data_IF_508007034361
#
_entry.id   IF_508007034361
#
_cell.length_a   1.000
_cell.length_b   1.000
_cell.length_c   1.000
_cell.angle_alpha   90.00
_cell.angle_beta   90.00
_cell.angle_gamma   90.00
#
_symmetry.space_group_name_H-M   'P 1'
#
loop_
_entity.id
_entity.type
_entity.pdbx_description
1 polymer ?
#
# COMPACT_ATOMS: atom_id res chain seq x y z
N UNK A 1 -51.05 28.38 36.13
CA UNK A 1 -49.52 29.02 36.51
C UNK A 1 -48.97 27.68 36.68
N UNK A 2 -47.79 27.37 37.48
CA UNK A 2 -46.99 26.46 38.42
C UNK A 2 -47.08 25.39 38.48
N UNK A 3 -46.16 24.48 37.71
CA UNK A 3 -45.30 23.27 38.79
C UNK A 3 -44.33 24.14 39.54
N UNK A 4 -44.13 23.40 40.70
CA UNK A 4 -42.45 22.66 40.37
C UNK A 4 -43.55 21.38 41.78
N UNK A 5 -41.84 20.34 41.91
CA UNK A 5 -41.53 19.28 41.26
C UNK A 5 -40.99 18.06 42.07
N UNK A 6 -40.63 17.36 41.17
CA UNK A 6 -40.05 15.93 41.80
C UNK A 6 -39.51 14.81 40.92
N UNK A 7 -37.95 14.75 40.99
CA UNK A 7 -37.42 12.99 40.53
C UNK A 7 -38.40 12.35 41.44
N UNK A 8 -38.46 11.07 40.86
CA UNK A 8 -37.21 9.54 40.27
C UNK A 8 -36.58 8.91 39.73
N UNK A 9 -36.23 8.55 39.27
CA UNK A 9 -35.53 7.18 38.63
C UNK A 9 -36.22 6.40 37.35
N UNK A 10 -35.58 6.26 36.46
CA UNK A 10 -36.36 5.33 35.39
C UNK A 10 -35.33 4.23 35.19
N UNK A 11 -36.14 3.24 35.34
CA UNK A 11 -35.16 1.62 35.21
C UNK A 11 -36.15 0.71 33.84
N UNK A 12 -34.72 0.05 33.22
CA UNK A 12 -35.48 -0.58 32.13
C UNK A 12 -36.13 0.14 30.89
N UNK A 13 -35.76 0.35 30.08
CA UNK A 13 -36.05 -0.26 28.64
C UNK A 13 -35.44 -0.34 27.31
N UNK A 14 -34.62 -1.48 27.17
CA UNK A 14 -34.28 -2.17 26.26
C UNK A 14 -34.58 -2.73 24.59
N UNK A 15 -33.62 -1.64 23.87
CA UNK A 15 -33.72 -2.42 22.31
C UNK A 15 -32.95 -3.27 21.85
N UNK A 16 -33.21 -4.48 21.23
CA UNK A 16 -32.52 -5.21 20.62
C UNK A 16 -31.41 -4.94 19.79
N UNK A 17 -30.18 -4.97 19.60
CA UNK A 17 -29.76 -5.51 18.58
C UNK A 17 -28.52 -4.80 17.52
N UNK A 18 -26.91 -4.80 18.03
CA UNK A 18 -26.42 -4.59 17.10
C UNK A 18 -25.22 -5.55 17.25
N UNK A 19 -25.61 -6.91 16.44
CA UNK A 19 -24.31 -7.80 16.67
C UNK A 19 -23.47 -7.50 15.36
N UNK A 20 -22.02 -7.64 15.76
CA UNK A 20 -20.99 -8.22 15.55
C UNK A 20 -20.28 -7.55 14.26
N UNK A 21 -19.02 -6.59 14.51
CA UNK A 21 -18.80 -5.80 13.47
C UNK A 21 -18.06 -6.55 12.07
N UNK A 22 -18.76 -5.37 11.16
CA UNK A 22 -18.65 -5.96 9.42
C UNK A 22 -17.26 -4.73 9.69
N UNK A 23 -16.11 -5.60 9.36
CA UNK A 23 -15.00 -4.73 8.87
C UNK A 23 -15.26 -4.21 7.19
N UNK A 24 -16.09 -2.82 7.16
CA UNK A 24 -16.72 -2.65 6.14
C UNK A 24 -15.67 -1.77 5.51
N UNK A 25 -14.32 -2.40 5.01
CA UNK A 25 -13.72 -2.20 3.69
C UNK A 25 -14.26 -1.97 2.58
N UNK A 26 -14.77 -0.96 1.93
CA UNK A 26 -14.93 -1.27 0.07
C UNK A 26 -14.28 -1.90 -0.44
N UNK A 27 -14.94 -3.06 -1.44
CA UNK A 27 -14.52 -3.96 -2.44
C UNK A 27 -13.35 -2.73 -2.97
N UNK A 28 -11.84 -3.41 -2.62
CA UNK A 28 -10.94 -2.34 -3.05
C UNK A 28 -11.06 -2.89 -4.48
N UNK A 29 -10.07 -1.59 -4.88
CA UNK A 29 -9.78 -1.40 -6.89
C UNK A 29 -8.91 -3.14 -6.62
N UNK A 30 -9.12 -3.76 -7.61
CA UNK A 30 -9.01 -5.07 -7.83
C UNK A 30 -6.86 -5.07 -8.07
N UNK A 31 -6.69 -5.63 -6.54
CA UNK A 31 -5.23 -5.31 -6.58
C UNK A 31 -4.38 -6.21 -7.64
N UNK A 32 -3.79 -5.30 -7.96
CA UNK A 32 -2.93 -5.83 -9.36
C UNK A 32 -1.33 -5.99 -8.79
N UNK A 33 -0.81 -6.61 -8.11
CA UNK A 33 0.67 -6.87 -7.72
C UNK A 33 1.32 -7.37 -8.69
N UNK A 34 2.56 -6.46 -8.95
CA UNK A 34 3.53 -6.67 -10.07
C UNK A 34 4.72 -7.00 -9.17
N UNK A 35 5.78 -8.31 -9.35
CA UNK A 35 6.97 -8.57 -9.03
C UNK A 35 7.93 -8.78 -9.74
N UNK A 36 8.93 -9.12 -9.22
CA UNK A 36 9.71 -10.02 -9.82
C UNK A 36 10.12 -11.35 -9.36
N UNK A 37 10.83 -12.51 -9.51
CA UNK A 37 11.20 -13.68 -9.69
C UNK A 37 10.88 -14.26 -8.52
N UNK A 38 10.63 -13.87 -7.28
CA UNK A 38 11.02 -14.71 -5.70
C UNK A 38 9.45 -14.95 -5.72
N UNK A 39 9.54 -15.92 -5.42
CA UNK A 39 7.97 -16.63 -4.90
C UNK A 39 7.53 -16.28 -3.88
N UNK A 40 8.86 -15.72 -2.89
CA UNK A 40 8.35 -14.89 -1.56
C UNK A 40 7.38 -14.21 -1.60
N UNK A 41 6.71 -13.46 -2.97
CA UNK A 41 5.49 -12.51 -2.99
C UNK A 41 4.47 -13.51 -3.33
N UNK A 42 4.43 -14.47 -3.62
CA UNK A 42 3.16 -15.28 -4.06
C UNK A 42 2.32 -15.45 -2.34
N UNK A 43 2.96 -15.85 -2.12
CA UNK A 43 3.00 -16.78 -0.26
C UNK A 43 2.34 -15.21 0.68
N UNK A 44 3.16 -14.00 0.64
CA UNK A 44 2.70 -12.60 1.06
C UNK A 44 2.02 -12.17 0.70
N UNK A 45 1.82 -12.23 -0.82
CA UNK A 45 0.20 -11.26 -1.36
C UNK A 45 -1.07 -12.57 -1.26
N UNK A 46 -1.04 -13.56 -1.17
CA UNK A 46 -1.87 -14.91 -0.87
C UNK A 46 -2.59 -15.02 0.52
N UNK A 47 -1.77 -14.35 1.32
CA UNK A 47 -1.88 -14.50 2.73
C UNK A 47 -2.18 -13.25 3.02
N UNK A 48 -2.23 -11.87 1.89
CA UNK A 48 -2.63 -10.99 2.91
C UNK A 48 -4.14 -10.91 1.96
N UNK A 49 -4.07 -10.92 0.85
CA UNK A 49 -4.79 -10.95 0.02
C UNK A 49 -6.48 -11.73 -0.11
N UNK A 50 -7.55 -11.34 1.10
CA UNK A 50 -8.09 -13.10 1.00
C UNK A 50 -9.35 -12.15 2.47
N UNK A 51 -9.77 -13.31 2.82
CA UNK A 51 -10.87 -13.45 4.06
C UNK A 51 -11.01 -14.74 4.65
N UNK A 52 -10.99 -14.99 5.96
CA UNK A 52 -11.72 -16.34 6.72
C UNK A 52 -13.21 -16.52 6.30
N UNK A 53 -13.52 -17.64 5.59
CA UNK A 53 -14.59 -18.13 5.66
C UNK A 53 -15.16 -18.61 6.83
N UNK A 54 -16.37 -18.58 7.41
CA UNK A 54 -16.87 -20.07 8.05
C UNK A 54 -17.18 -21.37 7.10
N UNK A 55 -16.35 -22.50 7.49
CA UNK A 55 -16.86 -23.52 6.16
C UNK A 55 -17.20 -24.21 7.33
N UNK A 56 -18.91 -24.62 6.76
CA UNK A 56 -19.58 -25.85 7.87
C UNK A 56 -18.97 -27.31 7.73
N UNK A 57 -18.56 -28.14 8.22
CA UNK A 57 -18.28 -29.25 7.71
C UNK A 57 -18.62 -30.37 8.63
N UNK A 58 -20.01 -31.23 8.52
CA UNK A 58 -20.61 -32.23 9.54
C UNK A 58 -20.50 -31.50 11.05
N UNK A 59 -21.03 -30.57 11.21
CA UNK A 59 -21.61 -29.83 12.60
C UNK A 59 -20.36 -28.84 13.02
N UNK A 60 -18.89 -29.37 12.36
CA UNK A 60 -17.90 -27.99 13.23
C UNK A 60 -18.01 -26.74 12.12
N UNK A 61 -17.97 -25.60 12.81
CA UNK A 61 -17.45 -24.67 11.88
C UNK A 61 -16.07 -24.27 11.94
N UNK A 62 -15.37 -24.01 10.80
CA UNK A 62 -14.15 -23.88 10.97
C UNK A 62 -14.07 -22.73 10.28
N UNK A 63 -12.74 -22.16 10.52
CA UNK A 63 -12.61 -21.18 9.69
C UNK A 63 -11.61 -21.49 8.34
N UNK A 64 -11.65 -20.96 7.29
CA UNK A 64 -11.00 -21.54 6.10
C UNK A 64 -10.31 -20.24 5.67
N UNK A 65 -9.08 -19.89 5.23
CA UNK A 65 -8.42 -18.98 4.50
C UNK A 65 -8.88 -18.88 3.34
N UNK A 66 -9.78 -18.09 2.38
CA UNK A 66 -9.53 -17.56 1.11
C UNK A 66 -9.21 -16.76 0.52
N UNK A 67 -7.74 -17.08 -0.72
CA UNK A 67 -7.42 -15.87 -1.25
C UNK A 67 -8.79 -14.93 -2.06
N UNK A 68 -8.23 -13.98 -2.22
CA UNK A 68 -9.71 -12.88 -2.75
C UNK A 68 -9.92 -13.32 -4.03
N UNK A 69 -10.46 -13.86 -4.75
CA UNK A 69 -10.87 -14.38 -5.90
C UNK A 69 -10.86 -13.37 -7.47
N UNK A 70 -10.91 -12.21 -6.49
CA UNK A 70 -10.44 -11.51 -8.14
C UNK A 70 -9.08 -10.99 -8.07
N UNK A 71 -8.11 -11.50 -7.36
CA UNK A 71 -6.46 -11.15 -7.12
C UNK A 71 -6.30 -11.61 -8.20
N UNK A 72 -5.86 -10.54 -8.65
CA UNK A 72 -4.63 -10.71 -10.35
C UNK A 72 -2.97 -10.44 -9.85
N UNK A 73 -2.42 -11.84 -10.43
CA UNK A 73 -0.75 -11.25 -10.05
C UNK A 73 0.12 -11.97 -11.24
N UNK A 74 0.68 -10.89 -11.61
CA UNK A 74 2.02 -10.61 -12.68
C UNK A 74 3.03 -11.28 -12.35
N UNK A 75 4.07 -11.67 -12.88
CA UNK A 75 5.18 -11.98 -11.98
C UNK A 75 6.17 -11.80 -13.50
N UNK A 76 7.67 -10.92 -13.28
CA UNK A 76 8.50 -10.78 -14.40
C UNK A 76 9.36 -11.85 -14.02
N UNK A 77 9.48 -12.99 -14.94
CA UNK A 77 11.28 -13.97 -14.81
C UNK A 77 12.06 -13.85 -15.51
N UNK A 78 13.29 -13.31 -15.18
CA UNK A 78 14.52 -13.06 -15.73
C UNK A 78 15.04 -14.34 -15.98
N UNK A 79 15.30 -14.64 -17.32
CA UNK A 79 16.45 -15.82 -18.04
C UNK A 79 18.03 -15.48 -17.86
N UNK A 80 18.63 -16.44 -17.58
CA UNK A 80 19.86 -15.76 -17.47
C UNK A 80 20.74 -17.08 -17.38
N UNK A 81 22.03 -16.68 -18.46
CA UNK A 81 22.90 -18.00 -19.28
C UNK A 81 24.04 -17.01 -18.60
N UNK A 82 24.87 -18.26 -18.29
CA UNK A 82 26.91 -17.48 -17.76
C UNK A 82 26.50 -16.11 -17.77
N UNK A 83 25.64 -16.26 -16.55
CA UNK A 83 25.70 -14.68 -15.81
C UNK A 83 25.01 -13.36 -16.50
N UNK A 84 24.61 -13.54 -17.66
CA UNK A 84 24.36 -12.65 -18.84
C UNK A 84 22.59 -12.66 -18.94
N UNK A 85 21.67 -11.54 -18.58
CA UNK A 85 20.60 -11.60 -19.18
C UNK A 85 20.34 -12.21 -20.50
N UNK A 86 19.61 -13.18 -20.72
CA UNK A 86 19.25 -13.56 -21.59
C UNK A 86 18.00 -13.31 -23.05
N UNK A 87 16.72 -13.30 -21.32
CA UNK A 87 15.48 -12.88 -21.76
C UNK A 87 14.56 -12.67 -20.83
N UNK A 88 13.35 -12.02 -20.86
CA UNK A 88 12.41 -11.82 -19.89
C UNK A 88 11.04 -12.27 -20.45
N UNK A 89 10.12 -13.03 -19.24
CA UNK A 89 9.35 -13.53 -19.69
C UNK A 89 8.23 -13.18 -18.44
N UNK A 90 7.11 -13.15 -18.53
CA UNK A 90 5.70 -12.63 -18.01
C UNK A 90 5.21 -14.13 -17.69
N UNK A 91 4.28 -14.18 -16.57
CA UNK A 91 4.41 -15.32 -15.45
C UNK A 91 3.03 -15.24 -14.93
N UNK A 92 1.77 -15.48 -15.50
CA UNK A 92 0.45 -15.03 -14.24
C UNK A 92 1.02 -16.43 -13.20
N UNK A 93 0.49 -15.62 -11.93
CA UNK A 93 0.41 -16.34 -10.78
C UNK A 93 -1.19 -16.78 -10.36
N UNK A 94 -1.80 -15.75 -10.29
CA UNK A 94 -3.17 -15.57 -10.05
C UNK A 94 -3.85 -14.75 -11.53
N UNK A 95 -5.10 -14.83 -11.69
CA UNK A 95 -6.05 -14.39 -13.05
C UNK A 95 -5.46 -14.55 -14.12
N UNK A 96 -6.32 -14.05 -15.33
CA UNK A 96 -5.88 -14.57 -16.54
C UNK A 96 -4.93 -13.23 -17.13
N UNK A 97 -4.10 -13.66 -17.78
CA UNK A 97 -3.75 -12.41 -18.55
C UNK A 97 -4.32 -11.23 -19.37
N UNK A 98 -5.52 -11.66 -20.18
CA UNK A 98 -6.47 -10.84 -20.60
C UNK A 98 -7.06 -9.67 -19.35
N UNK A 99 -7.12 -10.16 -18.19
CA UNK A 99 -7.64 -9.56 -17.04
C UNK A 99 -6.51 -8.35 -16.64
N UNK A 100 -5.40 -8.78 -16.31
CA UNK A 100 -4.18 -7.83 -16.08
C UNK A 100 -3.94 -6.85 -17.33
N UNK A 101 -4.09 -7.38 -18.65
CA UNK A 101 -4.12 -6.23 -19.80
C UNK A 101 -5.09 -5.25 -20.05
N UNK A 102 -6.21 -5.71 -19.46
CA UNK A 102 -7.53 -4.76 -19.35
C UNK A 102 -7.40 -3.71 -17.81
N UNK A 103 -6.73 -4.40 -16.52
CA UNK A 103 -6.94 -3.46 -15.52
C UNK A 103 -5.51 -2.61 -16.01
N UNK A 104 -4.67 -3.54 -16.05
CA UNK A 104 -3.27 -2.11 -16.48
C UNK A 104 -3.66 -1.06 -17.34
N UNK A 105 -4.46 -1.85 -18.36
CA UNK A 105 -5.37 -0.50 -19.41
C UNK A 105 -5.85 0.36 -18.98
N UNK A 106 -6.89 0.41 -18.22
CA UNK A 106 -7.76 1.08 -17.26
C UNK A 106 -7.12 1.93 -16.02
N UNK A 107 -5.41 1.20 -15.77
CA UNK A 107 -4.84 2.34 -15.09
C UNK A 107 -3.81 3.04 -16.07
N UNK A 108 -4.12 3.01 -17.21
CA UNK A 108 -3.72 4.02 -17.70
C UNK A 108 -1.95 3.76 -18.38
N UNK A 109 -1.68 2.29 -18.11
CA UNK A 109 -0.52 1.63 -18.74
C UNK A 109 -0.68 0.66 -20.06
N UNK A 110 0.35 0.35 -20.30
CA UNK A 110 0.88 -0.59 -21.34
C UNK A 110 -0.22 -1.57 -21.75
N UNK A 111 -0.81 -2.38 -20.97
CA UNK A 111 -1.43 -3.31 -20.73
C UNK A 111 -0.32 -4.31 -20.43
N UNK A 112 0.58 -3.93 -19.93
CA UNK A 112 1.89 -4.86 -20.16
C UNK A 112 2.43 -4.96 -19.00
N UNK A 113 3.21 -6.17 -18.42
CA UNK A 113 4.23 -6.05 -17.43
C UNK A 113 5.63 -5.47 -18.44
N UNK A 114 5.79 -4.25 -17.05
CA UNK A 114 7.04 -3.66 -17.62
C UNK A 114 8.40 -3.52 -16.20
N UNK A 115 9.16 -4.36 -17.01
CA UNK A 115 10.25 -4.44 -15.58
C UNK A 115 10.79 -3.42 -15.05
N UNK A 116 10.94 -1.69 -15.92
CA UNK A 116 11.58 -1.19 -15.56
C UNK A 116 10.87 -0.60 -13.94
N UNK A 117 9.30 -0.67 -13.60
CA UNK A 117 8.97 -0.15 -12.88
C UNK A 117 9.54 -1.12 -11.18
N UNK A 118 9.22 -2.39 -11.61
CA UNK A 118 10.01 -3.38 -10.54
C UNK A 118 11.19 -2.79 -10.21
N UNK A 119 11.95 -2.94 -11.19
CA UNK A 119 13.61 -2.59 -10.86
C UNK A 119 13.77 -1.21 -10.55
N UNK A 120 12.81 -0.23 -10.77
CA UNK A 120 13.13 1.21 -10.17
C UNK A 120 12.57 1.14 -8.91
N UNK A 121 11.62 0.65 -8.55
CA UNK A 121 11.60 0.14 -6.82
C UNK A 121 12.57 -0.33 -6.38
N UNK A 122 12.78 -1.29 -6.62
CA UNK A 122 13.93 -2.06 -5.61
C UNK A 122 14.95 -1.65 -5.71
N UNK A 123 15.53 -0.97 -7.03
CA UNK A 123 16.55 -0.14 -6.76
C UNK A 123 16.47 1.12 -5.75
N UNK A 124 15.27 1.61 -6.08
CA UNK A 124 14.78 3.25 -4.68
C UNK A 124 14.97 2.41 -3.33
N UNK A 125 14.52 1.34 -2.97
CA UNK A 125 14.68 0.60 -2.01
C UNK A 125 15.72 0.57 -1.47
N UNK A 126 16.73 -0.32 -2.43
CA UNK A 126 18.29 -0.17 -2.00
C UNK A 126 19.04 1.18 -2.25
N UNK A 127 18.65 1.87 -2.60
CA UNK A 127 18.97 3.68 -2.21
C UNK A 127 19.21 3.81 -1.11
N UNK A 128 17.47 3.49 -0.45
CA UNK A 128 16.99 4.26 1.00
C UNK A 128 17.57 3.55 1.86
N UNK A 129 17.73 2.15 1.77
CA UNK A 129 18.07 1.53 3.00
C UNK A 129 19.24 0.57 2.81
N UNK A 130 20.04 1.31 3.71
CA UNK A 130 21.57 0.93 3.41
C UNK A 130 22.33 -0.84 3.84
N UNK A 131 21.12 -1.26 4.60
CA UNK A 131 21.09 -2.47 4.89
C UNK A 131 20.91 -3.22 3.21
N UNK A 132 20.68 -3.15 2.46
CA UNK A 132 19.47 -3.98 1.17
C UNK A 132 20.86 -3.44 -0.22
N UNK A 133 21.80 -2.49 0.22
CA UNK A 133 22.83 -1.93 -0.82
C UNK A 133 23.59 -3.53 -0.76
N UNK A 134 24.13 -3.88 -2.27
CA UNK A 134 25.01 -5.31 -2.76
C UNK A 134 26.05 -5.20 -2.20
N UNK A 135 27.20 -3.83 -1.64
CA UNK A 135 28.23 -4.11 -0.70
C UNK A 135 27.76 -2.87 -0.22
N UNK A 136 27.80 -3.34 1.41
CA UNK A 136 27.40 -2.56 2.14
C UNK A 136 28.08 -2.88 3.78
N UNK A 137 28.55 -2.25 4.46
CA UNK A 137 28.99 -2.70 5.85
C UNK A 137 27.87 -2.97 6.86
N UNK A 138 26.57 -2.08 6.75
CA UNK A 138 25.57 -2.21 7.32
C UNK A 138 24.78 -3.38 7.31
N UNK A 139 24.93 -4.19 7.52
CA UNK A 139 24.49 -5.98 7.48
C UNK A 139 23.26 -5.61 8.88
N UNK A 140 22.15 -5.87 8.37
CA UNK A 140 21.03 -6.37 9.60
C UNK A 140 20.80 -7.78 10.15
N UNK A 141 21.56 -7.46 11.18
CA UNK A 141 21.69 -9.30 11.12
C UNK A 141 20.32 -10.03 12.56
N UNK A 142 19.16 -8.90 12.31
CA UNK A 142 18.10 -9.25 12.92
C UNK A 142 16.97 -8.72 12.23
N UNK A 143 16.04 -9.46 12.12
CA UNK A 143 15.08 -8.74 11.30
C UNK A 143 13.70 -7.78 11.43
N UNK A 144 14.06 -7.34 12.79
CA UNK A 144 12.87 -6.38 13.54
C UNK A 144 13.78 -5.03 13.26
N UNK A 145 14.99 -5.04 13.48
CA UNK A 145 15.54 -4.24 12.99
C UNK A 145 15.64 -3.94 11.04
N UNK A 146 15.90 -4.58 10.31
CA UNK A 146 15.79 -4.22 8.63
C UNK A 146 14.17 -3.92 8.58
N UNK A 147 13.22 -4.68 9.60
CA UNK A 147 11.78 -4.30 9.03
C UNK A 147 11.54 -2.60 9.71
N UNK A 148 12.11 -2.32 10.77
CA UNK A 148 11.97 -0.67 11.33
C UNK A 148 12.30 0.50 10.13
N UNK A 149 14.26 -0.29 9.70
CA UNK A 149 14.19 0.89 8.35
C UNK A 149 13.36 0.77 7.42
N UNK A 150 13.17 -0.25 6.71
CA UNK A 150 12.11 -0.41 5.86
C UNK A 150 10.38 0.74 6.23
N UNK A 151 10.34 0.39 7.47
CA UNK A 151 9.12 0.97 7.47
C UNK A 151 9.07 2.64 7.66
N UNK A 152 10.46 3.11 8.14
CA UNK A 152 11.03 4.29 8.34
C UNK A 152 11.19 4.86 6.66
N UNK A 153 11.71 3.91 5.80
CA UNK A 153 12.22 4.22 5.00
C UNK A 153 10.94 4.59 3.92
N UNK A 154 9.54 3.67 4.16
CA UNK A 154 8.24 3.61 3.71
C UNK A 154 7.41 4.64 3.77
N UNK A 155 7.67 5.21 5.34
CA UNK A 155 7.06 6.47 5.60
C UNK A 155 7.34 7.85 4.99
N UNK A 156 8.95 7.83 5.31
CA UNK A 156 9.59 8.47 4.78
C UNK A 156 9.10 9.41 2.74
N UNK A 157 9.54 8.09 2.16
CA UNK A 157 9.23 8.47 1.25
C UNK A 157 7.86 8.48 0.55
N UNK A 158 7.12 8.38 1.24
CA UNK A 158 5.52 8.17 0.67
C UNK A 158 5.16 9.94 1.32
N UNK A 159 5.30 10.17 2.80
CA UNK A 159 4.82 11.13 3.28
C UNK A 159 5.67 12.57 2.83
N UNK A 160 6.86 12.14 3.34
CA UNK A 160 8.16 13.56 3.47
C UNK A 160 8.67 13.70 1.88
N UNK A 161 8.62 12.89 0.99
CA UNK A 161 9.97 13.02 0.12
C UNK A 161 8.42 13.51 -0.53
N UNK A 162 9.17 14.63 -1.80
CA UNK A 162 8.53 15.47 -2.42
C UNK A 162 8.90 14.56 -3.81
N UNK A 163 7.90 14.02 -5.25
CA UNK A 163 8.54 13.49 -6.44
C UNK A 163 7.80 14.43 -7.72
N UNK A 164 9.40 14.77 -8.00
CA UNK A 164 9.05 15.52 -9.71
C UNK A 164 7.81 15.46 -10.42
N UNK A 165 7.97 13.51 -11.05
CA UNK A 165 7.01 13.03 -11.48
C UNK A 165 5.19 13.27 -10.99
N UNK A 166 5.07 13.74 -9.33
CA UNK A 166 3.73 14.04 -8.85
C UNK A 166 3.53 15.37 -9.03
N UNK A 167 4.38 16.36 -9.65
CA UNK A 167 4.28 17.78 -9.28
C UNK A 167 3.19 18.01 -10.29
N UNK A 168 2.09 18.94 -9.96
CA UNK A 168 1.18 19.70 -10.41
C UNK A 168 1.67 20.75 -10.77
N UNK A 169 1.23 21.06 -12.25
CA UNK A 169 1.37 22.70 -12.22
C UNK A 169 0.15 23.49 -11.73
N UNK A 170 1.07 24.91 -11.43
CA UNK A 170 -0.21 25.59 -11.03
C UNK A 170 -0.58 26.62 -11.78
N UNK A 171 -2.09 26.79 -11.93
CA UNK A 171 -2.73 27.72 -12.76
C UNK A 171 -2.04 28.87 -12.86
N UNK A 172 -1.57 29.74 -11.72
CA UNK A 172 -1.36 30.91 -12.05
C UNK A 172 0.75 30.36 -11.25
N UNK A 173 1.57 31.24 -12.13
CA UNK A 173 2.84 31.12 -11.35
C UNK A 173 3.05 31.62 -10.24
N UNK A 174 3.67 31.28 -9.38
CA UNK A 174 3.75 32.24 -7.49
C UNK A 174 5.13 33.18 -7.53
N UNK A 175 4.97 33.65 -7.78
CA UNK A 175 6.47 34.64 -7.51
C UNK A 175 6.89 34.40 -6.09
N UNK A 176 8.63 34.51 -6.26
CA UNK A 176 9.09 33.83 -5.05
C UNK A 176 10.27 34.95 -4.73
N UNK A 177 10.28 36.43 -4.87
CA UNK A 177 10.76 37.28 -4.79
C UNK A 177 12.13 37.66 -5.27
N UNK A 178 12.59 38.67 -5.51
CA UNK A 178 14.07 38.70 -6.10
C UNK A 178 13.99 38.44 -7.13
N UNK A 179 15.25 38.50 -7.67
CA UNK A 179 15.97 37.34 -9.22
C UNK A 179 15.46 35.88 -9.87
N UNK A 180 14.56 35.41 -8.51
CA UNK A 180 14.34 33.85 -8.54
C UNK A 180 12.98 33.40 -9.61
N UNK A 181 13.24 32.75 -10.17
CA UNK A 181 12.00 32.06 -11.44
C UNK A 181 10.91 31.79 -10.48
N UNK A 182 9.89 32.27 -11.36
CA UNK A 182 8.39 32.25 -10.57
C UNK A 182 7.86 30.55 -10.36
N UNK A 183 7.16 30.07 -9.47
CA UNK A 183 7.23 28.98 -9.44
C UNK A 183 6.06 28.26 -9.96
N UNK A 184 6.27 27.36 -11.08
CA UNK A 184 5.08 26.95 -11.97
C UNK A 184 4.91 25.68 -11.21
N UNK A 185 5.06 24.96 -10.66
CA UNK A 185 4.71 23.64 -9.80
C UNK A 185 4.54 23.58 -9.10
N UNK A 186 3.46 22.65 -7.94
CA UNK A 186 3.14 22.33 -6.65
C UNK A 186 3.89 20.90 -6.27
N UNK A 187 4.65 20.85 -5.63
CA UNK A 187 5.35 19.63 -5.06
C UNK A 187 4.34 18.46 -4.77
N UNK A 188 3.83 17.52 -4.83
CA UNK A 188 3.28 16.28 -4.57
C UNK A 188 4.58 15.18 -3.77
N UNK A 189 3.78 14.33 -2.98
CA UNK A 189 4.51 13.45 -2.26
C UNK A 189 3.50 11.94 -2.59
N UNK A 190 3.95 10.82 -2.74
CA UNK A 190 2.92 9.53 -3.31
C UNK A 190 2.23 9.15 -2.45
N UNK A 191 1.96 9.73 -1.11
CA UNK A 191 0.40 10.08 0.11
C UNK A 191 -0.23 11.02 -0.47
N UNK A 192 0.09 11.96 -1.29
CA UNK A 192 -0.58 13.03 -1.17
C UNK A 192 -1.51 12.86 -2.72
N UNK A 193 -0.28 11.80 -4.01
CA UNK A 193 -0.78 11.81 -5.00
C UNK A 193 -1.93 10.60 -5.04
N UNK A 194 -1.78 9.51 -3.90
CA UNK A 194 -3.20 8.82 -3.49
C UNK A 194 -4.01 9.18 -2.65
N UNK A 195 -4.32 10.25 -2.45
CA UNK A 195 -4.83 11.05 -1.78
C UNK A 195 -5.62 11.00 -0.36
N UNK A 196 -4.42 10.21 0.64
CA UNK A 196 -4.02 9.67 1.66
C UNK A 196 -3.35 10.93 2.70
N UNK A 197 -3.14 11.96 2.02
CA UNK A 197 -3.17 13.28 3.03
C UNK A 197 -3.03 14.65 2.06
N UNK A 198 -3.67 15.86 2.58
CA UNK A 198 -3.39 16.81 1.70
C UNK A 198 -2.24 17.86 1.48
N UNK A 199 -1.31 17.35 2.69
CA UNK A 199 -0.09 18.21 2.62
C UNK A 199 0.80 17.21 2.84
N UNK A 200 2.31 18.24 2.49
CA UNK A 200 3.71 16.72 2.95
C UNK A 200 4.03 17.00 4.07
N UNK A 201 3.99 15.92 4.87
CA UNK A 201 4.56 16.23 6.39
C UNK A 201 6.21 15.93 6.22
N UNK A 202 6.81 16.58 7.61
CA UNK A 202 8.22 16.49 7.69
C UNK A 202 8.71 15.34 8.31
N UNK A 203 9.63 15.24 8.66
CA UNK A 203 10.34 13.79 9.17
C UNK A 203 9.74 13.83 10.50
N UNK A 204 9.96 15.52 11.38
CA UNK A 204 9.48 15.01 12.82
C UNK A 204 8.28 14.67 13.32
N UNK A 205 7.03 15.70 12.25
CA UNK A 205 5.53 15.07 12.20
C UNK A 205 5.54 13.33 11.87
N UNK A 206 6.32 12.80 11.26
CA UNK A 206 6.15 10.86 11.01
C UNK A 206 6.36 10.90 12.30
N UNK A 207 7.23 10.61 13.09
CA UNK A 207 7.92 10.34 14.01
C UNK A 207 7.24 10.92 14.90
N UNK A 208 6.87 11.82 15.29
CA UNK A 208 5.56 12.09 16.40
C UNK A 208 4.08 12.04 16.28
N UNK A 209 4.04 11.60 15.47
CA UNK A 209 2.56 10.74 14.98
C UNK A 209 2.53 9.60 15.10
N UNK A 210 2.46 8.90 16.28
CA UNK A 210 1.75 7.12 16.28
C UNK A 210 0.85 6.92 15.22
N UNK A 211 0.73 5.87 14.30
CA UNK A 211 -0.07 5.08 13.72
C UNK A 211 -1.09 5.11 14.95
N UNK A 212 -2.24 5.44 14.76
CA UNK A 212 -3.03 4.54 15.43
C UNK A 212 -3.14 2.90 15.86
N UNK A 213 -3.53 2.32 16.86
CA UNK A 213 -2.90 0.78 16.61
C UNK A 213 -4.00 0.01 15.94
N UNK A 214 -3.53 -0.43 14.63
CA UNK A 214 -4.92 -0.75 13.77
C UNK A 214 -5.18 -2.36 14.85
N UNK A 215 -6.45 -2.40 14.70
CA UNK A 215 -6.90 -3.90 15.37
C UNK A 215 -6.74 -4.90 15.18
N UNK A 216 -6.23 -5.57 15.75
CA UNK A 216 -6.25 -7.12 15.18
C UNK A 216 -7.46 -8.20 14.99
#
# INVERSE_FOLDING_TARGET
MRCPSGLPTDEKTSPKGICGGCSNYPPSPIAVPTSDGLNLYFYALTAHFGQWLQVGRRGRKVKQWQVAPGLIYGQVKKSYQRRRLVGVSHVMRLGAPSDLKVVLQGLGFSGRLNTAFIERVNLTVRHGVSALARRTWATAQQSPHLLAHLEWWRAYYHFVRPHESLRVRLVQPRERGGKRLAQRYRQRTPAMAADRTHRKWTACEVLSCPLPPVSA
#
